data_IF_582970399747
#
_entry.id   IF_582970399747
#
_cell.length_a   1.000
_cell.length_b   1.000
_cell.length_c   1.000
_cell.angle_alpha   90.00
_cell.angle_beta   90.00
_cell.angle_gamma   90.00
#
_symmetry.space_group_name_H-M   'P 1'
#
loop_
_entity.id
_entity.type
_entity.pdbx_description
1 polymer ?
#
# COMPACT_ATOMS: atom_id res chain seq x y z
N UNK A 1 -5.78 18.70 7.81
CA UNK A 1 -6.73 19.48 7.16
C UNK A 1 -8.17 19.09 8.33
N UNK A 2 -9.39 20.32 8.32
CA UNK A 2 -10.05 20.08 9.27
C UNK A 2 -11.09 19.12 8.11
N UNK A 3 -11.51 18.14 9.15
CA UNK A 3 -12.54 17.04 8.48
C UNK A 3 -13.49 17.63 8.54
N UNK A 4 -14.28 17.35 7.11
CA UNK A 4 -15.89 17.29 6.85
C UNK A 4 -16.85 16.84 8.05
N UNK A 5 -17.37 17.33 8.27
CA UNK A 5 -18.69 16.51 8.81
C UNK A 5 -19.18 15.29 8.69
N UNK A 6 -19.73 15.22 7.37
CA UNK A 6 -19.55 13.78 6.16
C UNK A 6 -18.51 12.54 6.65
N UNK A 7 -16.85 12.81 7.09
CA UNK A 7 -15.83 12.24 7.26
C UNK A 7 -15.26 11.66 8.33
N UNK A 8 -16.56 12.40 9.39
CA UNK A 8 -16.31 12.44 11.08
C UNK A 8 -16.55 10.72 11.46
N UNK A 9 -15.61 10.24 12.10
CA UNK A 9 -15.63 9.65 12.68
C UNK A 9 -14.86 8.78 13.94
N UNK A 10 -14.81 8.28 14.23
CA UNK A 10 -14.68 8.02 15.98
C UNK A 10 -12.83 7.63 15.60
N UNK A 11 -12.59 6.93 14.84
CA UNK A 11 -11.29 6.64 14.07
C UNK A 11 -10.35 7.31 13.39
N UNK A 12 -11.03 8.52 12.66
CA UNK A 12 -10.74 9.40 12.00
C UNK A 12 -10.08 10.59 12.88
N UNK A 13 -11.13 10.75 14.09
CA UNK A 13 -10.89 12.21 15.15
C UNK A 13 -9.99 11.78 16.30
N UNK A 14 -9.53 10.30 16.42
CA UNK A 14 -8.55 9.65 17.27
C UNK A 14 -7.25 10.07 16.30
N UNK A 15 -7.00 9.61 14.88
CA UNK A 15 -5.78 9.63 14.08
C UNK A 15 -5.76 11.30 13.80
N UNK A 16 -6.78 12.30 13.63
CA UNK A 16 -6.58 13.85 13.88
C UNK A 16 -5.69 14.53 14.98
N UNK A 17 -6.01 13.81 15.93
CA UNK A 17 -5.71 14.32 17.21
C UNK A 17 -4.16 13.72 17.41
N UNK A 18 -3.63 12.60 16.93
CA UNK A 18 -2.17 12.00 16.83
C UNK A 18 -1.79 12.77 15.89
N UNK A 19 -2.03 12.85 14.46
CA UNK A 19 -1.19 13.86 13.80
C UNK A 19 -0.92 15.32 14.39
N UNK A 20 -2.07 15.93 14.58
CA UNK A 20 -2.00 17.33 15.29
C UNK A 20 -0.73 17.44 16.45
N UNK A 21 -0.44 16.40 16.89
CA UNK A 21 0.37 16.49 18.55
C UNK A 21 1.50 15.68 18.14
N UNK A 22 1.67 14.77 18.05
CA UNK A 22 2.99 14.17 17.29
C UNK A 22 3.46 14.33 15.58
N UNK A 23 2.79 13.78 15.10
CA UNK A 23 3.27 12.92 13.44
C UNK A 23 3.64 14.35 12.26
N UNK A 24 2.61 15.05 12.97
CA UNK A 24 3.07 17.06 11.57
C UNK A 24 4.08 17.61 12.15
N UNK A 25 4.91 17.51 12.86
CA UNK A 25 6.60 17.62 13.19
C UNK A 25 7.64 16.51 13.20
N UNK A 26 7.16 15.19 12.61
CA UNK A 26 8.16 14.25 12.02
C UNK A 26 7.97 14.36 10.90
N UNK A 27 7.21 14.30 9.97
CA UNK A 27 7.07 14.15 9.02
C UNK A 27 6.30 15.03 8.32
N UNK A 28 7.11 16.24 7.83
CA UNK A 28 7.52 17.76 7.09
C UNK A 28 6.89 17.31 5.44
N UNK A 29 5.73 17.94 5.03
CA UNK A 29 5.56 17.54 3.73
C UNK A 29 6.67 17.52 2.89
N UNK A 30 7.48 18.94 2.94
CA UNK A 30 8.86 19.58 2.21
C UNK A 30 9.55 17.81 1.98
N UNK A 31 9.70 16.59 2.91
CA UNK A 31 10.62 15.86 2.87
C UNK A 31 10.06 14.90 1.61
N UNK A 32 8.87 14.84 1.47
CA UNK A 32 8.00 13.80 0.19
C UNK A 32 8.87 14.47 -1.04
N UNK A 33 7.95 15.72 -0.72
CA UNK A 33 8.57 16.52 -2.40
C UNK A 33 9.96 16.53 -2.73
N UNK A 34 10.90 16.66 -1.79
CA UNK A 34 12.26 16.48 -1.93
C UNK A 34 12.46 14.77 -2.40
N UNK A 35 11.93 13.94 -2.14
CA UNK A 35 11.45 12.62 -2.42
C UNK A 35 11.14 12.31 -3.68
N UNK A 36 10.36 12.64 -4.44
CA UNK A 36 9.54 12.69 -5.49
C UNK A 36 10.82 13.21 -6.56
N UNK A 37 11.17 14.62 -6.92
CA UNK A 37 11.90 15.07 -7.25
C UNK A 37 13.35 14.79 -7.44
N UNK A 38 13.54 13.83 -6.30
CA UNK A 38 15.05 12.69 -6.42
C UNK A 38 14.68 11.88 -7.31
N UNK A 39 13.68 10.88 -6.86
CA UNK A 39 13.17 9.63 -8.00
C UNK A 39 13.10 10.32 -9.22
N UNK A 40 12.59 11.03 -9.17
CA UNK A 40 12.65 11.96 -10.75
C UNK A 40 13.40 12.06 -11.75
N UNK A 41 14.19 12.60 -10.78
CA UNK A 41 15.41 12.68 -11.53
C UNK A 41 16.28 11.26 -11.41
N UNK A 42 15.72 10.48 -10.96
CA UNK A 42 16.67 8.76 -11.16
C UNK A 42 16.42 8.46 -12.82
N UNK A 43 16.87 7.30 -12.81
CA UNK A 43 16.53 6.28 -14.09
C UNK A 43 16.63 5.18 -13.12
N UNK A 44 15.06 4.59 -13.52
CA UNK A 44 14.92 3.39 -12.79
C UNK A 44 13.96 2.77 -13.98
N UNK A 45 13.89 1.66 -14.37
CA UNK A 45 13.23 0.23 -15.26
C UNK A 45 12.01 0.41 -14.72
N UNK A 46 11.70 0.48 -12.88
CA UNK A 46 10.44 0.26 -12.98
C UNK A 46 10.67 0.98 -11.31
N UNK A 47 9.20 1.75 -10.56
CA UNK A 47 8.94 2.25 -9.72
C UNK A 47 7.14 1.36 -8.65
N UNK A 48 7.98 0.94 -7.67
CA UNK A 48 7.15 0.68 -6.97
C UNK A 48 6.68 1.19 -5.72
N UNK A 49 5.41 1.65 -5.07
CA UNK A 49 5.30 2.55 -3.90
C UNK A 49 4.33 1.58 -3.51
N UNK A 50 4.96 1.30 -2.02
CA UNK A 50 4.28 0.27 -1.15
C UNK A 50 3.49 0.71 -0.05
N UNK A 51 2.46 1.59 -0.62
CA UNK A 51 1.12 2.53 -0.38
C UNK A 51 1.84 3.16 1.30
N UNK A 52 0.54 3.56 1.95
CA UNK A 52 0.97 4.47 3.21
C UNK A 52 0.87 6.22 2.48
N UNK A 53 0.37 5.93 1.46
CA UNK A 53 -0.28 7.14 0.70
C UNK A 53 -0.46 8.65 1.33
N UNK A 54 -1.55 7.89 2.19
CA UNK A 54 -2.86 9.25 2.95
C UNK A 54 -2.12 8.81 4.97
N UNK A 55 -2.93 9.51 5.77
CA UNK A 55 -3.25 9.42 6.55
C UNK A 55 -4.05 8.90 7.32
N UNK A 56 -5.23 9.57 7.32
CA UNK A 56 -6.68 9.25 7.81
C UNK A 56 -7.40 8.66 6.51
N UNK A 57 -6.69 8.05 5.14
CA UNK A 57 -7.37 8.19 4.35
C UNK A 57 -8.58 8.94 3.85
N UNK A 58 -8.37 10.10 3.77
CA UNK A 58 -9.44 11.61 3.41
C UNK A 58 -9.23 11.23 1.93
N UNK A 59 -9.81 11.83 1.11
CA UNK A 59 -10.33 12.28 -0.17
C UNK A 59 -9.26 13.07 -0.53
N UNK A 60 -9.44 14.36 -0.16
CA UNK A 60 -8.27 15.34 -0.06
C UNK A 60 -6.52 14.93 0.30
N UNK A 61 -6.31 13.93 1.34
CA UNK A 61 -5.42 13.34 1.38
C UNK A 61 -4.36 12.59 -0.17
N UNK A 62 -5.95 11.65 -0.60
CA UNK A 62 -5.55 11.15 -2.06
C UNK A 62 -5.61 12.26 -3.10
N UNK A 63 -6.07 13.12 -3.25
CA UNK A 63 -6.07 14.19 -4.13
C UNK A 63 -4.59 14.82 -3.91
N UNK A 64 -4.21 15.32 -3.10
CA UNK A 64 -2.75 15.70 -2.64
C UNK A 64 -1.65 14.51 -2.73
N UNK A 65 -1.71 13.13 -2.72
CA UNK A 65 -0.75 12.26 -3.40
C UNK A 65 -0.77 12.31 -4.79
N UNK A 66 -1.95 12.30 -5.20
CA UNK A 66 -2.03 12.12 -6.33
C UNK A 66 -0.98 13.34 -7.16
N UNK A 67 -1.25 14.63 -6.58
CA UNK A 67 -0.71 15.78 -7.34
C UNK A 67 1.01 15.73 -7.12
N UNK A 68 1.10 15.38 -5.60
CA UNK A 68 2.82 15.40 -5.38
C UNK A 68 3.57 14.15 -6.51
N UNK A 69 2.57 12.94 -6.57
CA UNK A 69 3.32 12.19 -7.30
C UNK A 69 3.31 12.38 -8.53
N UNK A 70 2.43 12.73 -9.11
CA UNK A 70 2.18 12.60 -10.33
C UNK A 70 3.44 13.04 -11.69
N UNK A 71 4.26 13.88 -10.96
CA UNK A 71 6.06 13.73 -11.95
C UNK A 71 6.16 11.96 -11.96
N UNK A 72 6.24 11.39 -11.04
CA UNK A 72 6.27 10.16 -11.26
C UNK A 72 5.63 9.07 -11.67
N UNK A 73 4.48 9.39 -12.08
CA UNK A 73 3.26 8.82 -12.37
C UNK A 73 3.00 8.81 -14.21
N UNK A 74 4.00 9.52 -14.53
CA UNK A 74 3.59 9.77 -15.76
C UNK A 74 3.68 8.36 -17.01
N UNK A 75 4.57 7.57 -16.78
CA UNK A 75 4.76 6.31 -17.24
C UNK A 75 3.92 5.42 -17.17
N UNK A 76 2.70 5.12 -16.70
CA UNK A 76 2.03 4.38 -16.07
C UNK A 76 2.07 2.79 -16.03
N UNK A 77 3.20 2.01 -17.09
CA UNK A 77 3.04 1.02 -17.02
C UNK A 77 4.23 0.91 -16.58
N UNK A 78 5.21 1.55 -16.11
CA UNK A 78 6.84 1.60 -14.87
C UNK A 78 6.28 2.01 -13.86
N UNK A 79 5.19 1.83 -12.99
CA UNK A 79 4.99 2.20 -12.04
C UNK A 79 3.98 1.48 -11.54
N UNK A 80 3.68 0.73 -10.08
CA UNK A 80 3.17 0.05 -9.51
C UNK A 80 2.92 0.34 -8.12
N UNK A 81 1.79 0.21 -7.44
CA UNK A 81 1.68 0.90 -6.49
C UNK A 81 0.75 -0.10 -5.52
N UNK A 82 0.71 -0.52 -4.41
CA UNK A 82 0.06 -1.02 -3.56
C UNK A 82 -0.67 -0.09 -2.16
N UNK A 83 -2.13 -0.55 -1.82
CA UNK A 83 -2.11 -0.05 -0.65
C UNK A 83 -1.42 0.21 0.55
N UNK A 84 -1.57 0.85 1.14
CA UNK A 84 -0.73 1.09 2.64
C UNK A 84 -2.30 0.91 3.77
N UNK A 85 -2.08 0.43 5.18
CA UNK A 85 -3.36 0.46 5.97
C UNK A 85 -3.69 2.09 5.87
N UNK A 86 -3.20 2.65 6.02
CA UNK A 86 -3.35 4.42 6.11
C UNK A 86 -4.33 4.80 4.84
N UNK A 87 -3.90 3.82 3.73
CA UNK A 87 -4.76 4.08 2.50
C UNK A 87 -5.97 3.26 2.47
N UNK A 88 -6.34 2.28 3.30
CA UNK A 88 -7.57 1.62 3.56
C UNK A 88 -8.24 1.78 5.47
N UNK A 89 -8.00 3.32 5.68
CA UNK A 89 -8.00 3.48 6.86
C UNK A 89 -9.51 3.25 7.51
N UNK A 90 -10.36 3.55 6.76
CA UNK A 90 -11.91 3.27 7.32
C UNK A 90 -12.75 2.78 6.12
N UNK A 91 -13.66 2.29 6.39
CA UNK A 91 -15.02 2.21 5.12
C UNK A 91 -15.58 3.27 5.02
N UNK A 92 -15.43 3.69 4.02
CA UNK A 92 -16.58 4.54 3.16
C UNK A 92 -17.80 4.14 3.09
N UNK A 93 -18.44 5.06 3.88
CA UNK A 93 -20.15 5.03 4.25
C UNK A 93 -20.49 4.38 2.46
N UNK A 94 -20.02 5.04 1.37
CA UNK A 94 -20.74 5.10 0.26
C UNK A 94 -20.72 3.64 -0.46
N UNK A 95 -19.16 2.97 0.46
CA UNK A 95 -18.13 1.27 -0.25
C UNK A 95 -17.53 2.11 -1.16
N UNK A 96 -17.32 3.07 -1.45
CA UNK A 96 -16.62 3.59 -2.58
C UNK A 96 -14.96 3.67 -1.80
N UNK A 97 -13.92 3.30 -2.25
CA UNK A 97 -12.47 2.93 -1.81
C UNK A 97 -11.73 4.15 -2.57
N UNK A 98 -11.12 5.07 -1.76
CA UNK A 98 -10.71 6.41 -2.35
C UNK A 98 -9.47 6.02 -3.04
N UNK A 99 -8.64 5.14 -2.66
CA UNK A 99 -7.51 4.30 -3.08
C UNK A 99 -8.15 3.97 -4.44
N UNK A 100 -8.76 3.30 -5.24
CA UNK A 100 -8.97 2.73 -5.89
C UNK A 100 -9.58 3.49 -6.82
N UNK A 101 -10.38 4.98 -6.63
CA UNK A 101 -10.58 6.11 -7.19
C UNK A 101 -9.63 6.80 -7.60
N UNK A 102 -8.28 7.06 -7.02
CA UNK A 102 -7.08 7.53 -7.28
C UNK A 102 -6.11 6.87 -8.15
N UNK A 103 -5.80 5.69 -7.46
CA UNK A 103 -4.71 4.63 -7.98
C UNK A 103 -5.06 3.69 -8.74
N UNK A 104 -6.20 2.71 -8.60
CA UNK A 104 -6.25 1.78 -9.39
C UNK A 104 -5.50 1.48 -10.53
N UNK A 105 -5.67 2.21 -11.76
CA UNK A 105 -4.54 2.47 -12.79
C UNK A 105 -3.12 1.88 -12.71
N UNK A 106 -2.60 1.86 -11.45
CA UNK A 106 -1.18 1.42 -10.82
C UNK A 106 -1.32 0.34 -9.99
N UNK A 107 -2.79 -0.43 -10.11
CA UNK A 107 -2.86 -1.44 -8.73
C UNK A 107 -3.52 -2.79 -9.81
N UNK A 108 -4.33 -2.02 -10.20
CA UNK A 108 -5.76 -2.83 -11.19
C UNK A 108 -6.93 -3.05 -10.82
N UNK A 109 -7.68 -4.03 -11.22
CA UNK A 109 -8.76 -4.45 -11.07
C UNK A 109 -9.36 -5.59 -10.36
N UNK A 110 -7.96 -6.28 -9.96
CA UNK A 110 -8.22 -8.04 -9.29
C UNK A 110 -7.72 -7.67 -7.67
N UNK A 111 -7.51 -8.90 -7.30
CA UNK A 111 -7.08 -8.68 -5.65
C UNK A 111 -5.98 -8.75 -5.67
N UNK A 112 -4.82 -9.30 -7.07
CA UNK A 112 -3.89 -9.27 -7.21
C UNK A 112 -2.90 -7.99 -8.13
N UNK A 113 -1.97 -7.27 -8.11
CA UNK A 113 -1.67 -6.56 -9.33
C UNK A 113 -0.28 -7.32 -9.83
N UNK A 114 -0.67 -7.88 -10.74
CA UNK A 114 0.87 -8.03 -11.49
C UNK A 114 1.58 -7.34 -13.05
N UNK A 115 2.34 -7.41 -13.03
CA UNK A 115 3.74 -7.15 -14.11
C UNK A 115 4.87 -7.64 -14.70
N UNK A 116 4.96 -7.49 -15.75
CA UNK A 116 6.32 -8.01 -16.53
C UNK A 116 7.06 -7.15 -16.28
N UNK A 117 7.91 -7.21 -16.08
CA UNK A 117 9.25 -6.55 -15.65
C UNK A 117 10.27 -5.97 -16.79
N UNK A 118 11.11 -5.45 -17.39
CA UNK A 118 11.86 -5.24 -18.35
C UNK A 118 12.92 -6.22 -18.27
N UNK A 119 13.38 -6.33 -16.85
CA UNK A 119 14.65 -7.42 -16.23
C UNK A 119 14.34 -8.99 -16.54
N UNK A 120 12.95 -9.46 -17.03
CA UNK A 120 12.24 -10.31 -17.17
C UNK A 120 12.14 -10.97 -16.20
N UNK A 121 11.42 -10.51 -14.88
CA UNK A 121 10.54 -10.68 -13.48
C UNK A 121 9.80 -10.64 -13.93
N UNK A 122 8.41 -11.18 -13.00
CA UNK A 122 7.68 -11.07 -12.78
C UNK A 122 7.02 -10.16 -11.51
N UNK A 123 6.04 -9.24 -10.85
CA UNK A 123 5.90 -8.49 -10.09
C UNK A 123 4.36 -8.44 -9.65
N UNK A 124 4.55 -9.02 -8.28
CA UNK A 124 3.10 -9.92 -7.63
C UNK A 124 3.13 -8.52 -6.60
N UNK A 125 1.74 -7.63 -6.81
CA UNK A 125 1.74 -6.91 -5.58
C UNK A 125 0.11 -7.31 -4.79
N UNK A 126 0.22 -7.36 -3.57
CA UNK A 126 -0.77 -7.62 -2.88
C UNK A 126 -1.68 -6.50 -2.42
N UNK A 127 -3.28 -6.58 -1.92
CA UNK A 127 -3.74 -5.57 -0.93
C UNK A 127 -3.96 -6.51 0.03
N UNK A 128 -3.43 -6.47 1.08
CA UNK A 128 -3.59 -6.92 2.22
C UNK A 128 -4.11 -6.04 3.10
N UNK A 129 -3.95 -4.70 3.02
CA UNK A 129 -4.85 -3.75 4.27
C UNK A 129 -6.69 -4.01 3.48
N UNK A 130 -6.93 -3.81 4.98
CA UNK A 130 -8.35 -3.21 5.24
C UNK A 130 -8.84 -2.61 6.38
N UNK A 131 -9.83 -2.09 6.07
CA UNK A 131 -10.31 -1.21 7.53
C UNK A 131 -10.53 -2.23 8.95
N UNK A 132 -9.36 -1.40 9.47
CA UNK A 132 -9.09 -2.46 11.08
C UNK A 132 -9.97 -1.63 11.79
N UNK A 133 -10.52 -2.01 13.68
CA UNK A 133 -10.81 -1.64 14.48
C UNK A 133 -9.73 -0.28 14.92
N UNK A 134 -9.94 1.00 15.52
CA UNK A 134 -9.06 1.67 16.19
C UNK A 134 -8.18 1.52 16.55
N UNK A 135 -7.69 0.44 17.31
CA UNK A 135 -6.53 -0.13 18.27
C UNK A 135 -5.96 -0.88 17.37
N UNK A 136 -5.71 -1.14 16.18
CA UNK A 136 -5.16 -2.01 15.69
C UNK A 136 -5.00 -1.60 14.10
N UNK A 137 -3.78 -1.86 13.58
CA UNK A 137 -3.40 -1.45 12.13
C UNK A 137 -2.99 -2.46 11.14
N UNK A 138 -3.09 -3.95 11.75
CA UNK A 138 -3.46 -5.13 10.88
C UNK A 138 -3.56 -5.28 9.87
N UNK A 139 -3.47 -6.54 8.96
CA UNK A 139 -3.43 -6.76 7.57
C UNK A 139 -3.67 -7.84 7.66
N UNK A 140 -4.33 -8.58 6.28
CA UNK A 140 -4.52 -10.02 5.74
C UNK A 140 -4.69 -10.01 4.49
N UNK A 141 -3.47 -11.10 4.22
CA UNK A 141 -3.59 -11.70 2.89
C UNK A 141 -4.73 -12.91 2.59
N UNK A 142 -5.34 -12.36 1.68
CA UNK A 142 -6.73 -12.89 1.13
C UNK A 142 -6.24 -14.78 0.68
N UNK A 143 -6.80 -15.46 1.11
CA UNK A 143 -7.21 -16.74 0.36
C UNK A 143 -7.28 -16.87 -0.64
N UNK A 144 -7.72 -16.05 -1.09
CA UNK A 144 -7.66 -15.82 -2.93
C UNK A 144 -6.88 -15.27 -3.63
N UNK A 145 -6.60 -14.08 -3.00
CA UNK A 145 -5.00 -13.67 -2.92
C UNK A 145 -3.86 -14.59 -3.12
N UNK A 146 -3.65 -15.67 -1.92
CA UNK A 146 -2.93 -16.93 -2.71
C UNK A 146 -2.81 -17.62 -3.62
N UNK A 147 -4.21 -17.82 -3.94
CA UNK A 147 -4.63 -18.50 -5.39
C UNK A 147 -4.33 -18.15 -6.60
N UNK A 148 -4.98 -16.99 -6.66
CA UNK A 148 -4.38 -16.10 -7.93
C UNK A 148 -3.31 -16.01 -7.96
N UNK A 149 -1.98 -15.38 -7.23
CA UNK A 149 -1.08 -15.72 -7.29
C UNK A 149 -0.09 -17.00 -7.42
N UNK A 150 -0.55 -18.22 -6.85
CA UNK A 150 -0.20 -19.26 -7.25
C UNK A 150 -0.15 -19.87 -8.84
N UNK A 151 -1.32 -19.31 -9.46
CA UNK A 151 -1.81 -19.90 -10.34
C UNK A 151 -1.15 -19.07 -11.15
N UNK A 152 -0.96 -17.52 -11.32
CA UNK A 152 -0.14 -17.01 -12.03
C UNK A 152 1.55 -17.67 -11.85
N UNK A 153 1.73 -18.11 -10.88
CA UNK A 153 2.90 -18.72 -10.50
C UNK A 153 3.17 -19.90 -11.84
N UNK A 154 2.08 -20.57 -11.35
CA UNK A 154 1.99 -21.94 -12.21
C UNK A 154 1.98 -21.74 -13.78
N UNK A 155 1.09 -20.44 -14.37
CA UNK A 155 1.17 -20.21 -15.79
C UNK A 155 1.91 -19.83 -15.98
N UNK A 156 3.35 -19.16 -15.36
CA UNK A 156 4.56 -18.74 -15.70
C UNK A 156 5.52 -19.59 -16.25
N UNK A 157 6.66 -19.52 -17.41
CA UNK A 157 7.72 -20.07 -17.31
C UNK A 157 8.53 -20.40 -15.63
N UNK A 158 8.89 -21.75 -15.43
CA UNK A 158 9.44 -21.91 -14.04
C UNK A 158 10.62 -21.35 -13.63
N UNK A 159 11.86 -20.71 -14.88
CA UNK A 159 12.64 -20.49 -14.51
C UNK A 159 12.52 -18.66 -14.15
N UNK A 160 11.15 -17.97 -14.64
CA UNK A 160 10.89 -16.92 -14.35
C UNK A 160 11.10 -16.06 -12.58
N UNK A 161 11.91 -15.54 -12.63
CA UNK A 161 11.96 -15.19 -10.71
C UNK A 161 10.86 -13.69 -10.91
N UNK A 162 10.30 -14.08 -9.13
CA UNK A 162 8.94 -13.21 -8.62
C UNK A 162 9.43 -12.06 -7.89
N UNK A 163 9.01 -11.06 -7.83
CA UNK A 163 9.41 -9.92 -7.28
C UNK A 163 7.91 -9.49 -6.36
N UNK A 164 7.40 -10.42 -5.29
CA UNK A 164 6.80 -9.94 -4.22
C UNK A 164 6.33 -8.56 -3.42
N UNK A 165 5.52 -7.65 -3.61
CA UNK A 165 5.03 -6.58 -3.42
C UNK A 165 4.26 -7.00 -2.32
N UNK A 166 4.25 -6.39 -0.91
CA UNK A 166 3.26 -6.50 0.16
C UNK A 166 3.50 -5.13 1.11
N UNK A 167 2.45 -4.06 1.61
CA UNK A 167 2.91 -3.31 2.85
C UNK A 167 2.97 -3.83 3.94
N UNK A 168 2.71 -4.98 4.51
CA UNK A 168 2.85 -5.76 5.90
C UNK A 168 4.57 -6.51 5.60
N UNK A 169 5.49 -6.20 6.43
CA UNK A 169 6.84 -7.24 6.40
C UNK A 169 6.40 -8.64 6.39
N UNK A 170 7.09 -9.51 5.47
CA UNK A 170 6.68 -11.34 5.98
C UNK A 170 7.56 -11.56 6.91
N UNK A 171 9.03 -10.97 6.93
CA UNK A 171 10.21 -11.62 7.69
C UNK A 171 10.89 -10.14 8.13
N UNK A 172 11.19 -10.11 9.87
CA UNK A 172 11.32 -9.48 10.98
C UNK A 172 13.04 -9.79 10.81
N UNK A 173 14.02 -8.59 11.40
CA UNK A 173 15.27 -8.71 11.57
C UNK A 173 15.19 -9.30 13.11
N UNK A 174 15.91 -9.81 13.87
CA UNK A 174 16.26 -10.87 15.06
C UNK A 174 15.68 -9.79 16.24
N UNK A 175 16.29 -7.97 15.59
CA UNK A 175 16.20 -6.97 16.79
C UNK A 175 14.83 -6.66 16.95
N UNK A 176 13.89 -6.76 15.90
CA UNK A 176 12.31 -6.51 16.24
C UNK A 176 11.42 -6.79 16.55
N UNK A 177 10.81 -6.16 17.64
CA UNK A 177 9.82 -7.06 18.96
C UNK A 177 8.71 -7.13 17.98
N UNK A 178 7.98 -8.19 17.70
CA UNK A 178 6.92 -7.67 16.63
C UNK A 178 5.56 -7.53 17.68
N UNK A 179 4.94 -6.58 17.07
CA UNK A 179 3.83 -6.09 17.41
C UNK A 179 2.03 -6.65 16.38
N UNK A 180 1.53 -7.38 16.92
CA UNK A 180 0.26 -8.50 16.41
C UNK A 180 -0.59 -6.79 15.59
N UNK A 181 -0.95 -5.69 16.29
CA UNK A 181 -1.56 -4.68 15.85
C UNK A 181 -0.90 -4.16 14.46
N UNK A 182 0.34 -4.21 13.97
CA UNK A 182 0.66 -3.82 13.18
C UNK A 182 1.48 -4.53 12.18
N UNK A 183 1.31 -6.26 12.21
CA UNK A 183 1.80 -7.52 11.44
C UNK A 183 0.09 -7.90 10.52
N UNK A 184 0.73 -8.52 9.79
CA UNK A 184 -0.61 -9.56 9.30
C UNK A 184 -0.84 -10.54 10.10
N UNK A 185 -2.55 -10.58 10.25
CA UNK A 185 -2.98 -11.61 11.07
C UNK A 185 -2.78 -12.67 10.89
N UNK A 186 -2.54 -13.31 9.64
CA UNK A 186 -2.04 -14.45 9.15
C UNK A 186 -0.95 -14.61 8.37
N UNK A 187 0.10 -13.90 9.24
CA UNK A 187 1.74 -13.93 8.98
C UNK A 187 2.19 -15.23 8.94
N UNK A 188 1.97 -16.66 9.38
CA UNK A 188 2.37 -17.73 9.43
C UNK A 188 1.87 -18.47 8.52
N UNK A 189 1.12 -18.59 8.54
CA UNK A 189 0.04 -19.41 6.81
C UNK A 189 1.07 -18.65 5.58
N UNK A 190 0.92 -16.72 4.93
CA UNK A 190 1.64 -16.35 4.55
C UNK A 190 3.45 -16.72 4.16
N UNK A 191 4.17 -16.94 5.57
CA UNK A 191 5.65 -17.48 5.16
C UNK A 191 5.44 -19.11 4.85
N UNK A 192 4.42 -19.88 5.41
CA UNK A 192 4.58 -21.45 5.00
C UNK A 192 4.44 -20.91 3.09
N UNK A 193 3.24 -20.68 3.07
CA UNK A 193 3.32 -20.32 1.28
C UNK A 193 3.93 -20.08 0.67
N UNK A 194 4.98 -18.49 0.94
CA UNK A 194 6.02 -18.00 0.22
C UNK A 194 7.13 -18.82 0.12
N UNK A 195 7.58 -20.14 1.61
CA UNK A 195 8.26 -20.79 1.35
C UNK A 195 8.29 -22.45 1.22
N UNK A 196 7.15 -22.57 0.73
CA UNK A 196 6.60 -23.71 0.64
C UNK A 196 6.95 -23.89 -1.16
#
# INVERSE_FOLDING_TARGET
>A
YPLHWSEWNFKRGLGAANLFLKRAKQHPLSRNRNLVEKVSTMDWDHLVISGDLTQLGLEQEFEEARRELEPLLQEKDRVSIVPGNHDRYVQDPEGKNSFDQYFREFFGEHEIHHRDLPCGWKLIGWDSCHPAPWYSASGTVKQTTLEQSETLIKESDPETPFLLVNHYPISFPNSWDPDPHHELSNLEAVREWVLG
#
